data_IF_678673385607
#
_entry.id   IF_678673385607
#
_cell.length_a   1.000
_cell.length_b   1.000
_cell.length_c   1.000
_cell.angle_alpha   90.00
_cell.angle_beta   90.00
_cell.angle_gamma   90.00
#
_symmetry.space_group_name_H-M   'P 1'
#
loop_
_entity.id
_entity.type
_entity.pdbx_description
1 polymer ?
#
# COMPACT_ATOMS: atom_id res chain seq x y z
N UNK A 1 35.14 36.70 -7.25
CA UNK A 1 34.24 35.21 -6.62
C UNK A 1 34.08 34.79 -7.41
N UNK A 2 34.78 33.34 -7.11
CA UNK A 2 35.15 31.99 -8.20
C UNK A 2 34.04 31.42 -7.81
N UNK A 3 32.92 31.04 -9.13
CA UNK A 3 31.51 30.44 -9.12
C UNK A 3 31.92 29.36 -9.92
N UNK A 4 31.65 28.16 -9.62
CA UNK A 4 31.64 27.24 -10.50
C UNK A 4 29.98 26.20 -9.94
N UNK A 5 29.88 25.84 -11.52
CA UNK A 5 28.50 24.77 -11.56
C UNK A 5 28.97 23.71 -11.87
N UNK A 6 28.36 22.60 -11.17
CA UNK A 6 28.83 21.55 -11.38
C UNK A 6 27.23 20.57 -11.77
N UNK A 7 27.73 20.38 -13.36
CA UNK A 7 26.28 19.88 -13.73
C UNK A 7 26.39 17.91 -14.01
N UNK A 8 25.44 17.89 -12.88
CA UNK A 8 24.76 16.42 -12.98
C UNK A 8 23.79 16.48 -13.73
N UNK A 9 23.51 16.34 -14.30
CA UNK A 9 22.36 15.79 -15.22
C UNK A 9 22.54 14.45 -15.41
N UNK A 10 21.34 13.81 -15.32
CA UNK A 10 21.40 12.41 -15.14
C UNK A 10 19.84 12.50 -15.73
N UNK A 11 19.82 11.30 -17.31
CA UNK A 11 18.46 10.88 -17.26
C UNK A 11 18.41 9.16 -16.59
N UNK A 12 17.04 9.30 -16.20
CA UNK A 12 16.99 8.12 -14.96
C UNK A 12 15.70 7.24 -15.80
N UNK A 13 15.36 5.96 -15.91
CA UNK A 13 14.52 5.32 -16.22
C UNK A 13 14.70 4.14 -14.83
N UNK A 14 13.07 4.49 -14.28
CA UNK A 14 12.64 3.42 -13.35
C UNK A 14 11.45 2.88 -13.51
N UNK A 15 11.78 2.64 -14.78
CA UNK A 15 10.43 1.62 -15.24
C UNK A 15 11.27 0.00 -14.58
N UNK A 16 9.92 -0.43 -14.43
CA UNK A 16 9.69 -2.14 -13.50
C UNK A 16 8.34 -3.10 -14.59
N UNK A 17 8.78 -4.09 -14.12
CA UNK A 17 7.88 -4.92 -14.99
C UNK A 17 6.86 -5.58 -13.73
N UNK A 18 5.95 -6.05 -13.87
CA UNK A 18 4.83 -6.17 -12.52
C UNK A 18 4.09 -7.94 -12.88
N UNK A 19 4.80 -9.00 -12.29
CA UNK A 19 4.24 -10.16 -12.67
C UNK A 19 3.32 -10.09 -11.75
N UNK A 20 2.34 -11.28 -12.21
CA UNK A 20 0.77 -11.82 -11.50
C UNK A 20 0.51 -13.10 -11.77
N UNK A 21 0.71 -13.86 -10.72
CA UNK A 21 0.00 -15.40 -11.11
C UNK A 21 0.44 -16.34 -9.66
N UNK A 22 0.62 -17.25 -9.72
CA UNK A 22 0.70 -18.15 -9.23
C UNK A 22 2.07 -18.91 -8.55
N UNK A 23 2.89 -18.93 -7.77
CA UNK A 23 3.72 -20.16 -7.19
C UNK A 23 5.04 -19.16 -8.39
N UNK A 24 5.02 -18.28 -7.94
CA UNK A 24 5.92 -17.38 -8.88
C UNK A 24 7.38 -17.43 -8.44
N UNK A 25 8.32 -18.42 -7.63
CA UNK A 25 9.23 -18.70 -7.03
C UNK A 25 10.34 -18.87 -8.64
N UNK A 26 9.98 -19.99 -9.10
CA UNK A 26 10.49 -20.17 -10.24
C UNK A 26 10.92 -19.24 -11.35
N UNK A 27 9.71 -18.60 -11.26
CA UNK A 27 10.01 -17.14 -12.18
C UNK A 27 10.77 -16.07 -11.94
N UNK A 28 10.96 -15.85 -10.74
CA UNK A 28 12.08 -14.95 -9.56
C UNK A 28 13.20 -15.37 -10.23
N UNK A 29 13.71 -16.76 -10.05
CA UNK A 29 15.20 -17.56 -9.91
C UNK A 29 15.26 -17.34 -11.60
N UNK A 30 14.29 -17.71 -12.63
CA UNK A 30 14.65 -17.39 -14.10
C UNK A 30 15.10 -16.00 -14.50
N UNK A 31 14.40 -15.27 -14.09
CA UNK A 31 14.25 -14.01 -14.43
C UNK A 31 15.70 -13.30 -13.53
N UNK A 32 15.71 -13.42 -12.42
CA UNK A 32 17.44 -13.46 -11.85
C UNK A 32 18.54 -14.01 -12.56
N UNK A 33 18.61 -15.19 -13.16
CA UNK A 33 19.57 -16.01 -14.12
C UNK A 33 19.53 -15.24 -15.34
N UNK A 34 18.35 -14.57 -15.91
CA UNK A 34 18.39 -13.83 -16.65
C UNK A 34 19.22 -12.42 -16.67
N UNK A 35 19.65 -12.05 -15.43
CA UNK A 35 20.04 -10.98 -15.70
C UNK A 35 19.28 -9.51 -14.88
N UNK A 36 18.05 -9.74 -14.47
CA UNK A 36 16.95 -9.02 -13.85
C UNK A 36 17.69 -8.10 -12.75
N UNK A 37 18.80 -7.95 -12.08
CA UNK A 37 19.75 -7.41 -11.26
C UNK A 37 20.64 -7.62 -11.52
N UNK A 38 21.38 -7.88 -12.95
CA UNK A 38 23.20 -7.82 -13.49
C UNK A 38 23.90 -9.48 -12.57
N UNK A 39 24.81 -8.98 -12.48
CA UNK A 39 25.85 -9.41 -12.06
C UNK A 39 25.53 -10.14 -10.26
N UNK A 40 24.99 -9.10 -9.60
CA UNK A 40 24.48 -9.55 -8.08
C UNK A 40 24.20 -11.09 -8.18
N UNK A 41 25.07 -11.66 -7.31
CA UNK A 41 24.98 -12.93 -6.29
C UNK A 41 24.66 -12.72 -4.90
N UNK A 42 24.44 -11.62 -4.05
CA UNK A 42 24.22 -11.81 -2.94
C UNK A 42 22.82 -10.97 -2.80
N UNK A 43 21.98 -11.59 -1.81
CA UNK A 43 20.20 -11.61 -1.67
C UNK A 43 20.27 -11.51 -0.39
N UNK A 44 19.65 -10.42 0.24
CA UNK A 44 19.23 -10.05 1.19
C UNK A 44 17.64 -10.27 1.91
N UNK A 45 17.12 -11.56 2.22
CA UNK A 45 15.55 -11.92 2.17
C UNK A 45 14.88 -11.19 3.13
N UNK A 46 14.05 -10.17 3.06
CA UNK A 46 13.67 -9.64 4.45
C UNK A 46 12.26 -9.93 4.52
N UNK A 47 12.12 -10.54 5.26
CA UNK A 47 10.39 -10.96 5.60
C UNK A 47 10.33 -10.55 7.15
N UNK A 48 8.94 -10.79 7.65
CA UNK A 48 8.40 -10.58 9.26
C UNK A 48 8.57 -12.53 9.45
N UNK A 49 8.78 -12.30 10.70
CA UNK A 49 8.37 -13.93 11.23
C UNK A 49 7.41 -14.66 11.19
N UNK A 50 6.09 -14.74 10.63
CA UNK A 50 4.73 -15.22 10.00
C UNK A 50 5.24 -15.23 8.80
N UNK A 51 5.32 -14.19 7.79
CA UNK A 51 5.83 -14.76 6.24
C UNK A 51 7.11 -15.64 6.19
N UNK A 52 8.27 -15.38 7.17
CA UNK A 52 9.38 -16.15 7.23
C UNK A 52 9.37 -17.83 7.18
N UNK A 53 8.61 -18.34 7.43
CA UNK A 53 7.87 -19.39 7.72
C UNK A 53 7.66 -20.60 6.56
N UNK A 54 6.26 -19.18 6.16
CA UNK A 54 5.18 -19.98 5.26
C UNK A 54 6.04 -20.10 3.63
N UNK A 55 6.65 -18.64 3.19
CA UNK A 55 7.21 -18.12 1.89
C UNK A 55 9.02 -17.97 2.01
N UNK A 56 9.48 -17.23 2.62
CA UNK A 56 10.57 -17.20 2.76
C UNK A 56 11.58 -17.73 2.67
N UNK A 57 11.45 -18.91 4.06
CA UNK A 57 12.48 -20.12 3.72
C UNK A 57 12.84 -21.01 2.09
N UNK A 58 11.57 -21.37 1.93
CA UNK A 58 11.56 -21.83 0.90
C UNK A 58 12.43 -20.83 -0.26
N UNK A 59 12.27 -19.58 -0.76
CA UNK A 59 12.62 -19.15 -1.67
C UNK A 59 14.16 -19.00 -1.04
N UNK A 60 14.55 -18.44 -0.05
CA UNK A 60 16.12 -18.85 0.32
C UNK A 60 16.59 -20.07 0.13
N UNK A 61 16.26 -21.38 -0.02
CA UNK A 61 16.41 -22.65 -0.07
C UNK A 61 17.08 -22.80 -1.77
N UNK A 62 15.88 -22.09 -2.68
CA UNK A 62 15.90 -22.05 -4.02
C UNK A 62 16.61 -21.36 -4.54
N UNK A 63 16.73 -20.09 -3.70
CA UNK A 63 18.01 -19.19 -4.39
C UNK A 63 19.24 -19.80 -4.14
N UNK A 64 19.87 -20.90 -3.08
CA UNK A 64 20.92 -20.89 -2.52
C UNK A 64 21.47 -22.43 -3.49
N UNK A 65 20.49 -22.81 -3.78
CA UNK A 65 20.81 -24.16 -4.33
C UNK A 65 21.11 -23.78 -6.21
N UNK A 66 20.35 -22.68 -6.15
CA UNK A 66 20.56 -21.92 -7.43
C UNK A 66 22.27 -21.20 -7.58
N UNK A 67 22.74 -21.33 -6.54
CA UNK A 67 24.59 -20.99 -6.49
C UNK A 67 24.55 -19.54 -5.93
N UNK A 68 23.38 -18.73 -5.23
CA UNK A 68 23.22 -17.71 -5.05
C UNK A 68 23.54 -17.51 -3.59
N UNK A 69 24.06 -16.01 -3.02
CA UNK A 69 24.28 -16.28 -1.35
C UNK A 69 23.31 -15.46 -0.85
N UNK A 70 22.35 -15.76 -0.75
CA UNK A 70 21.17 -15.80 0.42
C UNK A 70 21.05 -15.63 2.05
N UNK A 71 20.61 -14.60 2.69
CA UNK A 71 20.43 -14.89 4.21
C UNK A 71 18.70 -14.57 4.58
N UNK A 72 18.33 -15.18 5.12
CA UNK A 72 16.78 -14.24 5.54
C UNK A 72 17.10 -13.27 7.17
N UNK A 73 16.67 -12.50 6.83
CA UNK A 73 16.53 -11.37 7.62
C UNK A 73 14.98 -11.15 7.93
N UNK A 74 14.84 -11.53 9.39
CA UNK A 74 13.32 -11.41 9.68
C UNK A 74 12.47 -10.34 11.02
N UNK A 75 12.00 -9.60 11.23
CA UNK A 75 11.20 -9.30 11.87
C UNK A 75 9.98 -9.17 12.83
N UNK A 76 9.52 -8.73 13.90
CA UNK A 76 8.36 -9.02 14.01
C UNK A 76 7.18 -8.37 13.08
N UNK A 77 6.07 -9.83 12.92
CA UNK A 77 5.34 -9.34 12.28
C UNK A 77 4.13 -8.13 12.41
N UNK A 78 3.81 -7.25 11.73
CA UNK A 78 2.11 -6.02 11.99
C UNK A 78 3.10 -4.68 11.69
N UNK A 79 2.20 -3.39 12.08
CA UNK A 79 2.22 -2.54 11.52
C UNK A 79 3.44 -1.61 12.64
N UNK A 80 3.23 -2.30 13.82
CA UNK A 80 4.14 -1.94 15.03
C UNK A 80 5.52 -2.15 15.01
N UNK A 81 5.89 -3.04 13.97
CA UNK A 81 7.60 -2.97 13.54
C UNK A 81 7.70 -2.32 12.37
N UNK A 82 6.92 -1.48 11.86
CA UNK A 82 7.32 -0.62 10.56
C UNK A 82 8.17 1.02 11.22
N UNK A 83 8.63 0.39 11.75
CA UNK A 83 9.68 1.89 12.70
C UNK A 83 11.26 2.30 12.18
N UNK A 84 11.60 2.90 12.78
CA UNK A 84 12.99 3.00 12.51
C UNK A 84 13.92 2.36 13.18
N UNK A 85 13.57 1.54 14.31
CA UNK A 85 14.32 0.73 14.92
C UNK A 85 14.31 -0.54 14.55
N UNK A 86 13.50 -0.98 13.50
CA UNK A 86 13.12 -2.38 13.02
C UNK A 86 14.49 -1.90 11.96
N UNK A 87 14.41 -0.82 10.97
CA UNK A 87 15.16 -0.37 9.85
C UNK A 87 16.84 -0.53 10.25
N UNK A 88 16.58 0.11 11.29
CA UNK A 88 18.24 0.20 12.29
C UNK A 88 18.75 -1.38 12.26
N UNK A 89 18.21 -2.32 13.02
CA UNK A 89 18.07 -3.71 13.04
C UNK A 89 18.53 -4.34 11.79
N UNK A 90 17.59 -4.27 10.97
CA UNK A 90 17.61 -4.80 9.31
C UNK A 90 19.29 -4.34 8.46
N UNK A 91 19.39 -2.92 8.71
CA UNK A 91 20.70 -2.28 8.30
C UNK A 91 21.82 -2.95 9.07
N UNK A 92 21.97 -2.99 10.16
CA UNK A 92 22.73 -3.52 11.19
C UNK A 92 23.43 -4.84 10.50
N UNK A 93 22.05 -5.63 10.68
CA UNK A 93 22.37 -7.60 10.48
C UNK A 93 22.78 -7.40 9.24
N UNK A 94 22.53 -6.53 8.13
CA UNK A 94 22.65 -6.40 6.44
C UNK A 94 24.13 -6.59 6.69
N UNK A 95 24.94 -5.17 7.11
CA UNK A 95 26.06 -5.15 7.64
C UNK A 95 27.18 -6.09 7.72
N UNK A 96 26.81 -6.83 9.52
CA UNK A 96 27.03 -7.86 10.17
C UNK A 96 26.98 -9.26 9.20
N UNK A 97 26.36 -9.44 8.43
CA UNK A 97 26.33 -10.52 7.34
C UNK A 97 27.32 -10.07 6.06
N UNK A 98 28.20 -9.27 6.39
CA UNK A 98 29.23 -8.65 5.24
C UNK A 98 28.30 -8.76 3.82
N UNK A 99 26.82 -8.00 4.00
CA UNK A 99 26.44 -6.53 2.86
C UNK A 99 26.99 -5.83 2.41
N UNK A 100 27.42 -5.37 1.48
CA UNK A 100 27.54 -4.05 0.79
C UNK A 100 26.62 -3.42 -0.43
N UNK A 101 27.30 -2.90 -1.43
CA UNK A 101 26.72 -2.54 -2.52
C UNK A 101 26.35 -3.57 -3.75
N UNK A 102 27.04 -4.53 -3.85
CA UNK A 102 26.77 -5.97 -4.32
C UNK A 102 26.26 -6.81 -4.05
N UNK A 103 24.35 -6.21 -3.55
CA UNK A 103 23.71 -6.98 -3.12
C UNK A 103 22.22 -6.71 -3.66
N UNK A 104 21.56 -7.48 -3.78
CA UNK A 104 20.25 -7.01 -4.22
C UNK A 104 19.36 -6.89 -2.84
N UNK A 105 18.12 -6.61 -2.71
CA UNK A 105 17.35 -7.07 -1.68
C UNK A 105 15.46 -7.61 -2.29
N UNK A 106 15.30 -8.81 -1.73
CA UNK A 106 14.39 -8.96 -1.76
C UNK A 106 13.10 -9.12 -0.36
N UNK A 107 12.01 -8.06 -0.83
CA UNK A 107 11.25 -7.95 0.08
C UNK A 107 10.21 -9.05 -0.08
N UNK A 108 9.98 -10.02 0.89
CA UNK A 108 8.80 -11.02 1.20
C UNK A 108 7.73 -11.15 1.90
N UNK A 109 6.66 -10.27 1.85
CA UNK A 109 5.72 -10.29 2.78
C UNK A 109 4.34 -9.33 2.39
N UNK A 110 4.11 -8.85 2.89
CA UNK A 110 2.53 -7.70 2.40
C UNK A 110 3.30 -5.96 2.65
N UNK A 111 2.24 -5.16 3.10
CA UNK A 111 2.89 -3.64 2.71
C UNK A 111 3.42 -3.09 3.94
N UNK A 112 4.02 -4.01 5.04
CA UNK A 112 4.81 -3.78 6.05
C UNK A 112 6.34 -4.00 5.71
N UNK A 113 6.56 -4.93 5.01
CA UNK A 113 7.36 -5.65 4.95
C UNK A 113 8.28 -4.62 3.62
N UNK A 114 7.26 -4.72 2.81
CA UNK A 114 7.59 -3.80 1.09
C UNK A 114 7.93 -2.42 1.91
N UNK A 115 6.99 -1.65 2.45
CA UNK A 115 7.57 -0.62 2.85
C UNK A 115 9.08 0.06 3.62
N UNK A 116 9.05 -1.27 4.36
CA UNK A 116 10.47 -1.16 5.04
C UNK A 116 11.74 -1.69 4.51
N UNK A 117 11.70 -2.97 3.35
CA UNK A 117 12.53 -3.15 2.30
C UNK A 117 12.92 -2.13 1.48
N UNK A 118 11.89 -1.59 1.53
CA UNK A 118 11.82 -0.57 0.30
C UNK A 118 12.49 0.99 0.50
N UNK A 119 12.61 1.05 2.02
CA UNK A 119 13.31 2.17 2.05
C UNK A 119 14.85 1.90 2.63
N UNK A 120 14.99 0.79 3.78
CA UNK A 120 16.39 -0.21 3.69
C UNK A 120 16.81 0.01 2.17
N UNK A 121 16.55 -0.62 1.08
CA UNK A 121 17.37 -0.69 0.13
C UNK A 121 17.61 0.47 -0.91
N UNK A 122 16.82 2.00 -0.36
CA UNK A 122 16.91 2.91 -1.31
C UNK A 122 17.93 3.87 0.04
N UNK A 123 18.01 3.40 1.28
CA UNK A 123 19.15 4.10 1.92
C UNK A 123 20.58 3.22 1.80
N UNK A 124 20.53 2.02 2.23
CA UNK A 124 21.81 1.18 2.23
C UNK A 124 22.53 0.95 1.13
N UNK A 125 24.00 1.38 1.51
CA UNK A 125 24.74 1.51 0.38
C UNK A 125 24.83 3.21 -0.04
N UNK A 126 23.62 4.00 0.25
CA UNK A 126 23.18 4.87 -0.94
C UNK A 126 22.19 4.62 -1.93
N UNK A 127 21.75 3.53 -1.98
CA UNK A 127 20.73 2.47 -2.72
C UNK A 127 21.14 1.17 -3.54
N UNK A 128 20.65 0.46 -3.35
CA UNK A 128 20.89 -0.92 -4.10
C UNK A 128 19.47 -1.61 -4.45
N UNK A 129 19.48 -2.32 -5.44
CA UNK A 129 18.51 -3.00 -6.39
C UNK A 129 17.47 -3.47 -5.03
N UNK A 130 16.02 -3.77 -5.28
CA UNK A 130 14.89 -4.34 -4.45
C UNK A 130 14.40 -4.88 -5.79
N UNK A 131 13.58 -6.16 -4.93
CA UNK A 131 12.50 -6.59 -5.47
C UNK A 131 11.70 -6.82 -4.79
N UNK A 132 10.23 -6.95 -4.98
CA UNK A 132 8.88 -6.84 -4.17
C UNK A 132 8.44 -8.59 -4.40
N UNK A 133 8.47 -9.41 -3.43
CA UNK A 133 7.57 -10.36 -3.94
C UNK A 133 6.25 -10.68 -2.58
N UNK A 134 5.44 -10.52 -3.41
CA UNK A 134 4.32 -9.61 -2.59
C UNK A 134 3.08 -10.72 -2.04
N UNK A 135 2.93 -11.14 -1.03
CA UNK A 135 2.32 -11.82 -0.18
C UNK A 135 0.95 -11.87 0.31
N UNK A 136 0.28 -10.94 0.10
CA UNK A 136 -1.29 -10.25 0.20
C UNK A 136 -2.05 -9.21 -0.33
N UNK A 137 -3.08 -9.21 -0.29
CA UNK A 137 -3.95 -8.57 -1.03
C UNK A 137 -4.08 -7.28 -0.83
N UNK A 138 -3.35 -6.68 0.20
CA UNK A 138 -3.57 -5.51 -0.13
C UNK A 138 -2.42 -4.55 -0.71
N UNK A 139 -0.88 -5.37 -0.01
CA UNK A 139 0.30 -4.99 -1.01
C UNK A 139 0.09 -5.10 -2.54
N UNK A 140 -0.69 -5.85 -2.94
CA UNK A 140 -0.93 -6.28 -4.40
C UNK A 140 -2.10 -5.02 -4.56
N UNK A 141 -2.93 -5.24 -4.20
CA UNK A 141 -3.63 -4.01 -4.90
C UNK A 141 -2.66 -2.16 -4.68
N UNK A 142 -2.28 -2.02 -3.34
CA UNK A 142 -1.81 -0.83 -3.07
C UNK A 142 0.17 -1.18 -2.70
N UNK A 143 0.17 -1.18 -1.57
CA UNK A 143 1.94 -1.06 -1.19
C UNK A 143 3.43 -1.59 -1.92
N UNK A 144 2.63 -2.75 -2.42
CA UNK A 144 3.93 -2.84 -3.08
C UNK A 144 4.00 -2.07 -4.63
N UNK A 145 3.19 -1.30 -5.19
CA UNK A 145 3.50 -0.37 -6.70
C UNK A 145 3.56 1.14 -6.50
N UNK A 146 4.48 1.78 -6.88
CA UNK A 146 4.67 3.05 -7.14
C UNK A 146 5.63 3.49 -6.05
N UNK A 147 6.46 2.77 -5.35
CA UNK A 147 7.80 3.06 -4.89
C UNK A 147 7.00 4.27 -3.43
N UNK A 148 6.59 4.16 -2.87
CA UNK A 148 6.69 4.73 -1.57
C UNK A 148 6.93 4.00 -0.77
N UNK A 149 8.27 4.37 0.17
CA UNK A 149 8.26 3.52 1.11
C UNK A 149 8.69 4.20 2.16
N UNK A 150 8.53 3.49 3.25
CA UNK A 150 8.24 4.58 4.92
C UNK A 150 8.40 3.62 5.84
N UNK A 151 8.60 4.76 7.17
CA UNK A 151 8.41 3.97 8.10
C UNK A 151 7.65 4.60 9.15
N UNK A 152 6.70 4.86 9.89
CA UNK A 152 6.01 5.30 11.08
C UNK A 152 6.94 5.64 12.19
N UNK A 153 6.31 6.80 13.08
CA UNK A 153 6.88 7.42 14.00
C UNK A 153 5.59 7.32 15.19
N UNK A 154 5.84 7.90 16.54
CA UNK A 154 5.19 7.71 17.10
C UNK A 154 4.40 9.38 16.82
N UNK A 155 4.13 10.04 16.15
CA UNK A 155 3.59 11.33 15.67
C UNK A 155 2.84 10.99 14.25
N UNK A 156 3.11 10.04 13.53
CA UNK A 156 2.77 10.09 12.24
C UNK A 156 2.99 8.98 11.43
N UNK A 157 1.90 8.30 10.58
CA UNK A 157 2.10 7.37 9.85
C UNK A 157 2.92 7.58 8.51
N UNK A 158 3.86 6.95 8.13
CA UNK A 158 4.23 6.44 6.96
C UNK A 158 4.97 8.23 6.57
N UNK A 159 5.44 8.51 7.31
CA UNK A 159 5.91 9.87 7.54
C UNK A 159 7.28 10.75 6.73
N UNK A 160 7.76 9.48 7.28
CA UNK A 160 9.94 9.50 6.82
C UNK A 160 10.07 7.99 6.16
N UNK A 161 10.89 8.51 4.74
CA UNK A 161 10.54 7.61 3.70
C UNK A 161 10.79 8.38 2.79
N UNK A 162 10.96 7.43 1.77
CA UNK A 162 11.70 8.16 0.21
C UNK A 162 10.50 6.92 -0.96
N UNK A 163 10.72 7.88 -2.02
CA UNK A 163 10.14 7.57 -3.06
C UNK A 163 11.24 6.30 -3.88
N UNK A 164 11.34 4.91 -3.83
CA UNK A 164 12.25 4.08 -4.66
C UNK A 164 11.55 3.33 -5.38
N UNK A 165 11.75 3.19 -6.46
CA UNK A 165 11.10 2.01 -7.45
C UNK A 165 11.64 0.57 -6.91
N UNK A 166 11.13 -0.05 -7.51
CA UNK A 166 11.60 -1.91 -7.31
C UNK A 166 12.09 -2.24 -8.83
N UNK A 167 13.30 -3.12 -8.86
CA UNK A 167 13.03 -3.86 -9.91
C UNK A 167 12.24 -4.60 -10.44
N UNK A 168 11.56 -5.19 -9.82
CA UNK A 168 10.42 -6.24 -10.47
C UNK A 168 9.63 -6.46 -8.96
N UNK A 169 8.32 -6.59 -9.10
CA UNK A 169 6.94 -6.63 -8.90
C UNK A 169 6.45 -8.43 -9.02
N UNK A 170 6.71 -9.13 -8.29
CA UNK A 170 5.98 -10.56 -7.93
C UNK A 170 4.74 -10.36 -7.44
N UNK A 171 3.42 -10.86 -8.13
CA UNK A 171 1.90 -10.85 -7.04
C UNK A 171 1.96 -12.38 -7.14
N UNK A 172 2.01 -13.03 -6.18
CA UNK A 172 1.89 -14.68 -5.78
C UNK A 172 0.91 -14.64 -5.31
N UNK A 173 -0.19 -14.65 -5.94
CA UNK A 173 -1.93 -15.05 -5.86
C UNK A 173 -2.19 -16.62 -4.82
N UNK A 174 -1.36 -17.31 -4.87
CA UNK A 174 -0.93 -18.90 -4.32
C UNK A 174 -1.28 -18.82 -2.83
N UNK A 175 -0.28 -17.44 -2.30
CA UNK A 175 0.29 -17.15 -1.17
C UNK A 175 -0.83 -16.17 -0.14
N UNK A 176 -2.00 -15.49 -0.95
CA UNK A 176 -3.37 -15.39 -0.15
C UNK A 176 -4.10 -16.27 0.18
N UNK A 177 -3.99 -18.11 -0.13
CA UNK A 177 -4.80 -19.08 0.68
C UNK A 177 -4.36 -19.29 1.96
N UNK A 178 -3.38 -18.50 2.09
CA UNK A 178 -2.60 -18.74 3.95
C UNK A 178 -3.11 -17.51 4.56
N UNK A 179 -3.69 -16.62 4.02
CA UNK A 179 -3.96 -15.22 4.68
C UNK A 179 -5.22 -15.59 5.96
N UNK A 180 -4.73 -14.96 6.65
CA UNK A 180 -6.26 -14.76 7.96
C UNK A 180 -7.23 -14.45 7.04
N UNK A 181 -8.61 -14.33 7.05
CA UNK A 181 -9.56 -14.29 6.44
C UNK A 181 -9.72 -12.58 6.58
N UNK A 182 -9.33 -12.13 7.70
CA UNK A 182 -9.42 -10.66 8.50
C UNK A 182 -8.34 -9.99 7.39
N UNK A 183 -7.37 -10.35 7.04
CA UNK A 183 -6.16 -9.95 5.80
C UNK A 183 -6.53 -9.45 4.47
N UNK A 184 -7.52 -10.57 3.97
CA UNK A 184 -7.96 -10.79 2.65
C UNK A 184 -9.10 -9.50 2.83
N UNK A 185 -10.41 -9.65 3.57
CA UNK A 185 -11.13 -8.56 3.77
C UNK A 185 -10.54 -7.36 3.96
N UNK A 186 -9.20 -6.98 4.25
CA UNK A 186 -8.33 -5.83 4.97
C UNK A 186 -8.04 -5.44 3.63
N UNK A 187 -7.29 -6.22 3.01
CA UNK A 187 -7.17 -5.88 1.11
C UNK A 187 -8.14 -5.50 0.21
N UNK A 188 -8.90 -6.14 0.07
CA UNK A 188 -10.50 -5.49 -0.43
C UNK A 188 -10.97 -4.39 -0.06
N UNK A 189 -10.87 -3.77 1.01
CA UNK A 189 -11.23 -2.00 0.99
C UNK A 189 -9.87 -1.50 0.28
N UNK A 190 -8.82 -1.68 -0.30
CA UNK A 190 -8.04 -1.15 -1.27
C UNK A 190 -8.67 -1.45 -2.44
N UNK A 191 -9.08 -2.77 -2.49
CA UNK A 191 -9.93 -2.97 -4.31
C UNK A 191 -10.84 -2.03 -4.77
N UNK A 192 -11.82 -2.67 -3.30
CA UNK A 192 -13.41 -1.41 -3.40
C UNK A 192 -13.19 0.19 -3.90
N UNK A 193 -11.65 1.05 -3.52
CA UNK A 193 -10.98 2.38 -2.92
C UNK A 193 -10.85 2.16 -4.62
N UNK A 194 -9.99 1.56 -5.16
CA UNK A 194 -9.88 1.27 -6.66
C UNK A 194 -11.11 1.63 -7.18
N UNK A 195 -12.39 0.46 -7.67
CA UNK A 195 -12.91 0.30 -8.46
C UNK A 195 -14.07 1.85 -8.07
N UNK A 196 -14.14 2.13 -6.69
CA UNK A 196 -14.79 3.66 -6.78
C UNK A 196 -13.86 4.63 -7.20
N UNK A 197 -12.29 4.97 -7.18
CA UNK A 197 -11.80 6.04 -7.76
C UNK A 197 -12.39 5.83 -9.75
N UNK A 198 -12.22 4.66 -10.34
CA UNK A 198 -12.03 4.57 -11.16
C UNK A 198 -12.89 3.54 -12.24
N UNK A 199 -13.38 2.90 -12.35
CA UNK A 199 -14.48 1.87 -12.46
C UNK A 199 -15.43 0.89 -11.94
N UNK A 200 -16.85 1.52 -12.22
CA UNK A 200 -18.25 1.58 -11.97
C UNK A 200 -18.51 -0.63 -11.93
N UNK A 201 -17.68 -1.03 -13.73
CA UNK A 201 -18.27 -2.12 -13.49
C UNK A 201 -16.81 -3.22 -12.55
N UNK A 202 -16.24 -2.59 -12.62
CA UNK A 202 -15.39 -3.35 -11.39
C UNK A 202 -15.93 -3.36 -10.46
N UNK A 203 -16.53 -2.41 -9.68
CA UNK A 203 -17.20 -2.34 -8.82
C UNK A 203 -18.57 -3.10 -8.41
N UNK A 204 -19.12 -3.56 -9.58
CA UNK A 204 -19.96 -4.38 -9.38
C UNK A 204 -19.57 -5.72 -9.94
N UNK A 205 -18.36 -6.04 -10.57
CA UNK A 205 -17.42 -6.90 -10.77
C UNK A 205 -17.41 -7.65 -9.14
N UNK A 206 -16.88 -6.88 -8.21
CA UNK A 206 -16.43 -6.78 -6.94
C UNK A 206 -17.88 -7.73 -5.96
N UNK A 207 -18.90 -6.90 -6.38
CA UNK A 207 -19.94 -6.99 -5.20
C UNK A 207 -20.59 -8.60 -5.95
N UNK A 208 -20.16 -9.00 -7.45
CA UNK A 208 -21.38 -10.00 -7.39
C UNK A 208 -20.06 -11.15 -7.19
N UNK A 209 -18.85 -10.88 -7.27
CA UNK A 209 -18.18 -12.35 -7.73
C UNK A 209 -17.28 -12.00 -5.70
N UNK A 210 -18.22 -11.55 -4.78
CA UNK A 210 -17.59 -11.41 -3.36
C UNK A 210 -17.23 -13.06 -2.50
N UNK A 211 -18.12 -13.81 -2.46
CA UNK A 211 -17.71 -15.53 -2.04
C UNK A 211 -16.78 -16.03 -2.76
N UNK A 212 -16.60 -15.55 -3.75
CA UNK A 212 -15.17 -16.11 -4.70
C UNK A 212 -13.96 -15.47 -4.31
N UNK A 213 -14.00 -14.29 -3.73
CA UNK A 213 -12.67 -13.66 -3.63
C UNK A 213 -12.08 -13.87 -2.41
N UNK A 214 -13.49 -14.07 -1.10
CA UNK A 214 -12.93 -14.46 -0.11
C UNK A 214 -12.73 -15.91 0.16
N UNK A 215 -13.15 -16.48 -0.51
CA UNK A 215 -12.38 -18.37 -0.60
C UNK A 215 -11.07 -18.13 -1.69
N UNK A 216 -11.07 -16.96 -1.76
CA UNK A 216 -9.11 -17.37 -2.86
C UNK A 216 -9.40 -17.60 -4.12
N UNK A 217 -10.46 -17.47 -4.88
CA UNK A 217 -10.77 -18.19 -6.44
C UNK A 217 -9.82 -17.58 -7.13
N UNK A 218 -9.09 -18.95 -8.36
CA UNK A 218 -8.06 -18.67 -8.88
C UNK A 218 -8.51 -17.45 -9.96
N UNK A 219 -9.36 -17.77 -10.76
CA UNK A 219 -9.69 -16.81 -12.05
C UNK A 219 -10.19 -14.91 -11.27
N UNK A 220 -11.29 -15.03 -10.39
CA UNK A 220 -11.96 -13.98 -9.42
C UNK A 220 -10.45 -12.76 -8.88
N UNK A 221 -9.76 -13.88 -8.24
CA UNK A 221 -8.07 -13.07 -7.75
C UNK A 221 -7.55 -12.84 -8.50
N UNK A 222 -7.35 -13.51 -9.59
CA UNK A 222 -6.25 -12.98 -10.81
C UNK A 222 -6.50 -11.76 -11.57
N UNK A 223 -8.15 -11.54 -12.11
CA UNK A 223 -8.64 -10.57 -12.63
C UNK A 223 -8.83 -9.60 -11.24
N UNK A 224 -9.20 -9.24 -9.80
CA UNK A 224 -8.63 -8.60 -9.17
C UNK A 224 -7.69 -7.83 -8.89
N UNK A 225 -6.44 -8.57 -9.05
CA UNK A 225 -5.21 -8.05 -9.34
C UNK A 225 -4.40 -7.29 -10.28
N UNK A 226 -4.92 -7.85 -11.27
CA UNK A 226 -4.69 -7.39 -12.47
C UNK A 226 -5.51 -5.51 -12.79
N UNK A 227 -6.64 -5.84 -12.68
CA UNK A 227 -7.08 -4.14 -12.05
C UNK A 227 -7.19 -3.39 -11.39
N UNK A 228 -6.69 -3.68 -10.25
CA UNK A 228 -5.73 -2.72 -9.40
C UNK A 228 -4.47 -2.60 -9.55
N UNK A 229 -3.66 -3.60 -10.35
CA UNK A 229 -2.28 -3.16 -11.03
C UNK A 229 -2.78 -2.05 -11.73
N UNK A 230 -3.84 -2.01 -13.03
CA UNK A 230 -3.94 -1.22 -14.06
C UNK A 230 -4.29 -0.18 -13.84
N UNK A 231 -5.43 0.28 -12.67
CA UNK A 231 -5.62 1.61 -12.31
C UNK A 231 -4.82 2.40 -11.30
N UNK A 232 -4.20 1.80 -10.62
CA UNK A 232 -2.76 2.27 -9.82
C UNK A 232 -1.48 2.73 -10.78
N UNK A 233 -1.11 1.47 -11.68
CA UNK A 233 -0.02 2.11 -12.44
C UNK A 233 -0.46 3.55 -13.31
N UNK A 234 -1.74 3.30 -13.98
CA UNK A 234 -2.31 4.55 -15.14
C UNK A 234 -2.28 6.23 -14.13
N UNK A 235 -2.51 5.95 -12.57
CA UNK A 235 -2.34 6.93 -11.68
C UNK A 235 -0.62 7.01 -11.40
N UNK A 236 0.37 6.12 -11.07
CA UNK A 236 1.05 6.44 -10.91
C UNK A 236 2.38 6.81 -12.05
N UNK A 237 1.94 6.63 -13.00
CA UNK A 237 2.84 7.31 -14.26
C UNK A 237 2.63 8.58 -14.47
N UNK A 238 1.27 8.82 -14.54
CA UNK A 238 0.94 10.38 -14.55
C UNK A 238 1.37 11.48 -13.03
N UNK A 239 1.12 10.79 -12.43
CA UNK A 239 1.93 11.21 -10.89
C UNK A 239 2.79 10.75 -10.14
N UNK A 240 4.12 10.44 -9.82
CA UNK A 240 5.13 9.25 -9.36
C UNK A 240 5.10 9.92 -8.16
N UNK A 241 5.15 11.43 -7.63
CA UNK A 241 5.37 11.77 -6.72
C UNK A 241 4.26 12.21 -5.59
N UNK A 242 3.25 12.08 -6.09
CA UNK A 242 1.66 12.82 -5.58
C UNK A 242 1.83 13.93 -5.61
N UNK A 243 1.85 15.03 -6.23
CA UNK A 243 2.35 16.36 -6.52
C UNK A 243 0.83 16.80 -7.02
N UNK A 244 -0.33 16.15 -7.80
CA UNK A 244 -1.46 16.36 -8.37
C UNK A 244 -2.73 15.74 -8.18
N UNK A 245 -2.91 14.38 -9.44
CA UNK A 245 -3.53 13.25 -9.50
C UNK A 245 -3.35 12.05 -8.94
N UNK A 246 -2.01 11.33 -8.20
CA UNK A 246 -2.09 10.27 -7.76
C UNK A 246 -2.61 11.09 -6.29
N UNK A 247 -3.10 11.76 -6.02
CA UNK A 247 -3.78 12.64 -4.63
C UNK A 247 -5.32 11.73 -4.83
N UNK A 248 -5.89 10.75 -5.61
CA UNK A 248 -6.73 10.31 -5.55
C UNK A 248 -6.66 8.79 -5.01
N UNK A 249 -5.49 8.18 -5.08
CA UNK A 249 -5.02 7.25 -4.20
C UNK A 249 -5.69 7.14 -2.95
N UNK A 250 -5.94 8.07 -2.38
CA UNK A 250 -5.95 8.66 -1.24
C UNK A 250 -7.39 9.00 -0.86
N UNK A 251 -8.24 8.53 -1.33
CA UNK A 251 -9.68 8.38 -1.24
C UNK A 251 -10.13 7.37 0.50
N UNK A 252 -11.47 7.78 0.84
CA UNK A 252 -11.23 7.30 1.98
C UNK A 252 -10.17 7.61 3.63
N UNK A 253 -8.89 8.12 3.22
CA UNK A 253 -7.87 7.85 3.69
C UNK A 253 -7.54 8.87 4.71
N UNK A 254 -8.26 9.89 4.54
CA UNK A 254 -8.25 11.29 5.41
C UNK A 254 -9.01 10.80 6.84
N UNK A 255 -10.18 10.08 6.45
CA UNK A 255 -10.68 9.76 8.39
C UNK A 255 -10.12 8.33 8.61
N UNK A 256 -9.86 7.23 7.19
CA UNK A 256 -9.34 6.25 7.65
C UNK A 256 -7.78 5.98 8.36
N UNK A 257 -6.72 6.94 8.28
CA UNK A 257 -5.75 6.77 8.98
C UNK A 257 -5.74 7.66 10.56
N UNK A 258 -6.56 8.91 10.68
CA UNK A 258 -7.17 8.85 11.53
C UNK A 258 -7.68 7.50 12.70
N UNK A 259 -8.47 6.72 12.14
CA UNK A 259 -9.08 6.09 12.87
C UNK A 259 -7.89 5.00 12.92
N UNK A 260 -7.01 4.54 12.03
CA UNK A 260 -5.72 3.65 12.27
C UNK A 260 -4.85 4.20 13.83
N UNK A 261 -4.86 5.34 14.04
CA UNK A 261 -4.08 6.09 14.83
C UNK A 261 -4.54 5.65 16.05
N UNK A 262 -5.83 6.36 16.12
CA UNK A 262 -6.88 6.66 17.46
C UNK A 262 -7.60 4.93 17.65
N UNK A 263 -6.85 4.20 17.34
CA UNK A 263 -7.82 2.50 17.51
C UNK A 263 -6.37 2.23 18.40
N UNK A 264 -5.09 2.91 18.44
CA UNK A 264 -4.17 2.20 18.89
C UNK A 264 -3.62 1.06 17.76
N UNK A 265 -3.77 0.81 16.25
CA UNK A 265 -3.45 -0.19 15.63
C UNK A 265 -4.14 -1.30 15.80
N UNK A 266 -5.21 -1.07 16.72
CA UNK A 266 -6.52 -2.55 16.81
C UNK A 266 -7.03 -2.72 15.61
N UNK A 267 -7.69 -1.52 15.03
CA UNK A 267 -8.19 -2.08 13.26
C UNK A 267 -6.87 -2.29 12.57
N UNK A 268 -6.78 -3.08 11.37
CA UNK A 268 -6.35 -3.50 10.47
C UNK A 268 -6.67 -1.97 9.56
N UNK A 269 -5.60 -2.28 8.56
CA UNK A 269 -5.16 -1.31 7.81
C UNK A 269 -6.96 -0.82 7.09
N UNK A 270 -7.29 -1.72 5.97
CA UNK A 270 -8.42 -2.38 5.71
C UNK A 270 -9.73 -1.88 6.35
N UNK A 271 -9.76 -2.19 7.41
CA UNK A 271 -10.92 -1.86 8.25
C UNK A 271 -11.17 0.02 8.71
N UNK A 272 -9.92 0.21 8.70
CA UNK A 272 -10.18 1.65 9.25
C UNK A 272 -10.28 2.47 7.41
N UNK A 273 -9.60 1.94 6.88
CA UNK A 273 -10.14 2.71 5.42
C UNK A 273 -11.76 2.32 4.84
N UNK A 274 -12.37 1.33 5.63
CA UNK A 274 -13.59 0.58 5.02
C UNK A 274 -14.67 2.11 5.73
N UNK A 275 -14.14 2.16 6.78
CA UNK A 275 -15.20 3.37 8.08
C UNK A 275 -14.55 4.95 7.29
N UNK A 276 -13.09 5.12 6.95
CA UNK A 276 -12.90 6.15 5.95
C UNK A 276 -13.68 6.49 4.86
N UNK A 277 -13.89 5.32 3.65
CA UNK A 277 -14.79 5.42 2.36
C UNK A 277 -16.10 5.16 2.81
N UNK A 278 -16.93 4.92 3.76
CA UNK A 278 -17.91 5.55 4.38
C UNK A 278 -18.51 6.81 5.66
N UNK A 279 -17.23 7.09 5.61
CA UNK A 279 -17.63 8.62 6.16
C UNK A 279 -17.30 9.76 4.87
N UNK A 280 -16.56 9.35 4.27
CA UNK A 280 -16.14 10.34 2.85
C UNK A 280 -17.33 9.99 1.28
N UNK A 281 -18.00 8.42 1.33
CA UNK A 281 -19.10 8.94 0.59
C UNK A 281 -20.39 9.70 1.53
N UNK A 282 -20.36 9.61 2.59
CA UNK A 282 -21.11 9.74 3.61
C UNK A 282 -21.50 11.87 3.06
N UNK A 283 -20.28 12.29 3.77
CA UNK A 283 -20.07 13.69 3.09
C UNK A 283 -19.63 14.04 1.57
N UNK A 284 -19.68 12.80 0.67
CA UNK A 284 -19.94 13.32 -0.52
C UNK A 284 -21.63 13.72 -1.13
N UNK A 285 -21.98 12.69 -0.48
CA UNK A 285 -23.31 12.78 -0.63
C UNK A 285 -24.14 14.40 -0.01
N UNK A 286 -23.65 14.96 1.46
CA UNK A 286 -24.21 16.06 1.40
C UNK A 286 -23.44 16.93 0.65
N UNK A 287 -22.57 16.90 0.01
CA UNK A 287 -21.49 17.70 -0.74
C UNK A 287 -22.46 17.90 -2.37
N UNK A 288 -23.67 16.53 -2.66
CA UNK A 288 -24.24 16.40 -3.67
C UNK A 288 -23.55 15.80 -5.15
N UNK A 289 -22.26 15.31 -4.73
CA UNK A 289 -21.21 14.10 -5.15
C UNK A 289 -21.85 13.25 -5.16
N UNK A 290 -22.49 12.35 -4.70
CA UNK A 290 -23.14 10.95 -4.73
C UNK A 290 -24.37 11.29 -4.26
N UNK A 291 -25.47 10.19 -4.34
CA UNK A 291 -26.17 9.99 -4.06
C UNK A 291 -26.72 8.92 -3.29
N UNK A 292 -28.49 8.63 -2.48
CA UNK A 292 -28.43 7.61 -1.58
C UNK A 292 -28.00 6.62 -1.66
N UNK A 293 -28.61 6.11 -2.96
CA UNK A 293 -27.93 5.00 -3.61
C UNK A 293 -26.74 4.34 -3.99
N UNK A 294 -25.56 5.43 -3.80
CA UNK A 294 -24.45 5.04 -3.62
C UNK A 294 -23.63 4.75 -2.52
N UNK A 295 -24.63 5.56 -2.03
CA UNK A 295 -23.86 5.22 -0.19
C UNK A 295 -24.76 4.22 0.05
N UNK A 296 -25.72 3.35 0.05
CA UNK A 296 -26.27 1.67 0.17
C UNK A 296 -25.25 0.98 -0.79
N UNK A 297 -24.48 1.26 -1.62
CA UNK A 297 -24.15 0.27 -2.47
C UNK A 297 -22.74 0.09 -1.33
N UNK A 298 -22.01 1.39 -1.23
CA UNK A 298 -20.72 1.35 -0.66
C UNK A 298 -21.16 0.71 0.88
N UNK A 299 -22.47 0.80 1.25
CA UNK A 299 -22.48 -0.07 2.75
C UNK A 299 -22.53 -1.68 2.68
N UNK A 300 -23.30 -1.96 1.28
CA UNK A 300 -23.75 -2.94 1.38
C UNK A 300 -22.39 -4.09 0.75
N UNK A 301 -21.81 -3.14 -0.42
CA UNK A 301 -20.40 -4.12 -0.69
C UNK A 301 -19.03 -4.47 0.72
N UNK A 302 -19.17 -2.94 1.46
CA UNK A 302 -17.99 -3.66 2.36
C UNK A 302 -18.46 -4.33 3.64
N UNK A 303 -19.83 -4.26 3.95
CA UNK A 303 -20.55 -5.27 4.82
C UNK A 303 -20.14 -6.80 4.12
N UNK A 304 -20.59 -7.08 2.73
CA UNK A 304 -20.60 -8.01 2.32
C UNK A 304 -18.67 -8.80 2.30
N UNK A 305 -17.87 -7.53 2.33
CA UNK A 305 -16.31 -8.17 1.91
C UNK A 305 -16.05 -8.36 3.61
N UNK A 306 -17.26 -7.84 4.71
CA UNK A 306 -16.84 -7.95 6.66
C UNK A 306 -15.88 -7.42 6.66
N UNK A 307 -15.93 -5.86 6.47
CA UNK A 307 -15.56 -4.57 6.80
C UNK A 307 -16.48 -3.90 7.17
N UNK A 308 -16.00 -3.09 8.76
CA UNK A 308 -16.11 -2.40 9.35
C UNK A 308 -16.97 -1.25 8.92
N UNK A 309 -18.28 -0.84 8.36
CA UNK A 309 -18.81 0.62 8.15
C UNK A 309 -18.99 1.99 8.95
N UNK A 310 -19.18 1.50 10.27
CA UNK A 310 -19.37 2.50 11.21
C UNK A 310 -18.28 2.71 12.48
N UNK A 311 -17.80 3.69 13.29
CA UNK A 311 -16.93 3.97 13.87
C UNK A 311 -16.84 3.34 15.15
N UNK A 312 -16.16 2.38 16.16
CA UNK A 312 -16.38 1.28 16.95
C UNK A 312 -16.30 2.24 18.06
N UNK A 313 -16.98 1.81 19.12
CA UNK A 313 -18.00 3.16 20.18
C UNK A 313 -16.43 3.45 21.29
N UNK A 314 -15.38 2.53 21.13
CA UNK A 314 -14.63 2.74 21.85
C UNK A 314 -13.34 3.94 21.14
N UNK A 315 -13.60 4.36 20.00
CA UNK A 315 -13.07 5.69 19.64
C UNK A 315 -13.52 6.58 19.76
N UNK A 316 -13.07 7.48 20.67
CA UNK A 316 -13.54 8.56 21.08
C UNK A 316 -13.62 9.23 19.66
N UNK A 317 -15.00 10.00 18.76
CA UNK A 317 -15.29 11.08 18.25
C UNK A 317 -14.48 12.49 18.02
N UNK A 318 -14.25 12.81 19.57
CA UNK A 318 -13.77 14.11 19.69
C UNK A 318 -11.89 13.98 19.09
N UNK A 319 -11.48 13.07 19.94
CA UNK A 319 -9.89 12.52 19.88
C UNK A 319 -10.17 12.20 18.14
N UNK A 320 -10.86 11.59 17.54
CA UNK A 320 -10.83 11.04 16.18
C UNK A 320 -10.55 12.73 15.15
N UNK A 321 -11.53 13.31 15.51
CA UNK A 321 -11.68 14.84 14.62
C UNK A 321 -10.34 15.71 15.37
N UNK A 322 -9.83 15.82 16.22
CA UNK A 322 -8.17 16.07 16.25
C UNK A 322 -7.29 15.41 15.28
N UNK A 323 -7.17 14.36 15.40
CA UNK A 323 -6.20 13.74 14.79
C UNK A 323 -6.26 13.87 13.39
N UNK A 324 -7.54 14.43 12.78
CA UNK A 324 -7.87 15.00 11.03
C UNK A 324 -6.51 15.96 10.87
N UNK A 325 -6.49 16.72 11.68
CA UNK A 325 -5.50 17.51 11.16
C UNK A 325 -3.94 17.16 11.41
N UNK A 326 -3.53 15.63 11.83
CA UNK A 326 -1.98 15.44 11.62
C UNK A 326 -1.80 14.65 10.28
N UNK A 327 -2.76 14.78 9.77
CA UNK A 327 -2.36 13.61 8.39
C UNK A 327 -2.10 14.73 7.45
N UNK A 328 -1.04 14.51 6.74
CA UNK A 328 -0.48 14.75 5.77
C UNK A 328 -0.95 15.87 4.49
N UNK A 329 -2.06 15.65 4.24
CA UNK A 329 -3.10 16.54 3.44
C UNK A 329 -3.57 17.79 4.15
N UNK A 330 -3.26 17.70 5.78
CA UNK A 330 -3.62 18.94 6.50
C UNK A 330 -2.70 20.53 6.08
N UNK A 331 -3.25 21.29 4.84
CA UNK A 331 -2.11 22.60 4.64
C UNK A 331 -2.39 23.70 4.67
N UNK A 332 -1.84 24.39 5.70
CA UNK A 332 -1.98 25.38 6.22
C UNK A 332 -3.48 25.34 7.61
N UNK A 333 -3.21 24.69 7.96
CA UNK A 333 -4.36 23.94 8.99
C UNK A 333 -6.04 24.23 8.27
N UNK A 334 -6.31 23.24 7.46
CA UNK A 334 -7.26 23.01 6.64
C UNK A 334 -7.37 21.47 6.18
N UNK A 335 -8.60 20.84 6.91
CA UNK A 335 -8.77 19.63 6.21
C UNK A 335 -9.39 19.37 4.99
N UNK A 336 -8.06 18.33 4.51
CA UNK A 336 -8.59 18.36 2.60
C UNK A 336 -8.94 17.17 2.74
N UNK A 337 -10.07 16.55 1.80
CA UNK A 337 -11.27 15.33 1.50
C UNK A 337 -10.78 15.07 -0.18
N UNK A 338 -10.70 14.13 -0.24
CA UNK A 338 -10.73 13.24 -1.94
C UNK A 338 -11.81 12.87 -1.63
N UNK A 339 -12.51 13.08 -2.97
CA UNK A 339 -14.30 12.98 -3.25
C UNK A 339 -14.50 12.15 -3.97
N UNK A 340 -15.10 11.19 -4.35
CA UNK A 340 -15.64 10.39 -5.56
C UNK A 340 -16.88 11.22 -5.90
N UNK A 341 -17.34 11.01 -7.25
CA UNK A 341 -18.66 11.32 -8.38
C UNK A 341 -19.25 10.35 -8.92
N UNK A 342 -20.21 9.87 -7.67
CA UNK A 342 -20.50 8.88 -7.65
C UNK A 342 -19.88 7.68 -7.88
N UNK A 343 -20.33 6.21 -7.84
CA UNK A 343 -19.09 5.06 -7.99
C UNK A 343 -18.38 4.66 -9.10
N UNK A 344 -17.06 4.25 -9.43
CA UNK A 344 -16.20 4.87 -10.28
C UNK A 344 -15.73 5.88 -11.47
N UNK A 345 -15.65 7.41 -10.64
CA UNK A 345 -15.35 8.23 -11.05
C UNK A 345 -14.88 9.18 -9.90
N UNK A 346 -13.79 9.72 -9.61
CA UNK A 346 -13.29 10.57 -8.88
C UNK A 346 -14.02 12.20 -9.22
N UNK A 347 -14.34 13.21 -8.27
CA UNK A 347 -14.39 14.17 -8.19
C UNK A 347 -13.15 15.16 -8.68
N UNK A 348 -13.27 15.87 -9.26
CA UNK A 348 -12.40 17.20 -9.96
C UNK A 348 -12.47 18.11 -9.62
N UNK A 349 -11.91 19.05 -8.77
CA UNK A 349 -12.25 20.88 -8.52
C UNK A 349 -11.76 21.41 -9.64
N UNK A 350 -12.11 22.96 -9.61
CA UNK A 350 -11.13 23.45 -10.24
C UNK A 350 -9.69 23.75 -10.28
N UNK A 351 -9.14 23.91 -11.33
CA UNK A 351 -7.43 23.86 -11.38
C UNK A 351 -6.99 22.77 -11.72
N UNK A 352 -7.80 21.84 -11.75
CA UNK A 352 -7.26 20.11 -11.89
C UNK A 352 -7.00 19.73 -10.23
N UNK A 353 -7.52 20.10 -9.62
CA UNK A 353 -7.32 19.77 -7.99
C UNK A 353 -8.14 18.41 -7.39
N UNK A 354 -7.43 17.29 -7.07
CA UNK A 354 -8.63 16.16 -6.46
C UNK A 354 -8.64 16.15 -5.14
N UNK A 355 -8.45 17.23 -4.74
CA UNK A 355 -8.81 17.07 -3.13
C UNK A 355 -9.30 18.77 -2.48
N UNK A 356 -10.83 18.61 -1.91
CA UNK A 356 -11.07 20.36 -1.57
C UNK A 356 -11.19 19.99 -0.39
N UNK A 357 -10.97 21.55 0.36
CA UNK A 357 -11.17 22.10 1.98
C UNK A 357 -12.45 22.17 2.70
N UNK A 358 -12.75 21.04 3.15
CA UNK A 358 -13.86 21.16 3.98
C UNK A 358 -13.97 21.55 5.45
N UNK A 359 -15.13 22.36 5.95
CA UNK A 359 -15.20 22.84 7.42
C UNK A 359 -15.60 21.56 8.21
N UNK A 360 -14.30 21.54 9.37
CA UNK A 360 -14.48 20.97 10.36
C UNK A 360 -15.60 20.14 10.72
N UNK A 361 -16.79 21.44 10.93
CA UNK A 361 -18.35 21.25 11.39
C UNK A 361 -18.45 20.27 10.55
N UNK A 362 -17.97 20.18 9.39
CA UNK A 362 -19.16 19.18 8.43
C UNK A 362 -18.68 17.74 8.25
N UNK A 363 -17.31 17.20 9.17
CA UNK A 363 -16.38 16.30 9.19
C UNK A 363 -16.70 15.97 10.53
N UNK A 364 -17.04 16.61 11.51
CA UNK A 364 -17.26 16.30 13.06
C UNK A 364 -19.11 15.97 12.63
N UNK A 365 -20.07 16.50 11.96
CA UNK A 365 -21.13 16.17 11.62
C UNK A 365 -21.15 14.38 11.35
N UNK A 366 -20.59 14.79 10.12
CA UNK A 366 -20.61 12.93 9.65
C UNK A 366 -19.97 11.50 11.20
N UNK A 367 -18.52 12.27 11.49
CA UNK A 367 -17.89 11.67 12.47
C UNK A 367 -18.35 11.04 13.59
N UNK A 368 -20.03 12.08 14.20
CA UNK A 368 -20.55 11.75 15.43
C UNK A 368 -22.21 11.42 15.14
N UNK A 369 -22.40 11.04 13.43
CA UNK A 369 -23.52 10.57 13.05
C UNK A 369 -23.23 8.64 12.68
N UNK A 370 -22.01 8.28 13.05
CA UNK A 370 -21.05 6.93 12.87
C UNK A 370 -20.78 6.55 14.34
#
# INVERSE_FOLDING_TARGET
MGSFRVNLKKIIDDSYDIEIGYELFDKLIEDLQNGLVGDIRKFAVITDDTVKDLYAQKLNSLLQDNGYAANIISFPAGEKSKTRATKEYVEDTMLELGYRRDCCIIAVGGGVVTDLAGFVAGTFGRGVPFINYVTTLLAAADASVGGKTAVDTPLATNLIGIFNQPEKVYLDIATWKTLPKAQISSGLAETIKHACIADREFFHYISDNMDAILAVDETVCEHIAEMNCKIKCEVVMQDERESGMREILNLGHTVGRAIETVSGYRLLHGQALAIGLMAEVKMAKKLGYCSDEDVALMQNILSRAKLPTAIPDYIDRETLVKKLYTDKKAKNGNLRFVFQEGIGKIKVFDNEQYAQVIPESLAREIIRAM
#
